data_IF_260271838861
#
_entry.id   IF_260271838861
#
_cell.length_a   1.000
_cell.length_b   1.000
_cell.length_c   1.000
_cell.angle_alpha   90.00
_cell.angle_beta   90.00
_cell.angle_gamma   90.00
#
_symmetry.space_group_name_H-M   'P 1'
#
loop_
_entity.id
_entity.type
_entity.pdbx_description
1 polymer ?
#
# COMPACT_ATOMS: atom_id res chain seq x y z
N UNK A 1 -28.36 -41.62 -22.78
CA UNK A 1 -28.54 -40.74 -21.81
C UNK A 1 -27.19 -40.31 -21.10
N UNK A 2 -26.82 -39.20 -21.28
CA UNK A 2 -25.86 -39.02 -19.79
C UNK A 2 -26.40 -38.19 -18.90
N UNK A 3 -27.02 -38.03 -17.89
CA UNK A 3 -27.22 -36.93 -17.23
C UNK A 3 -25.93 -35.63 -16.77
N UNK A 4 -26.76 -34.45 -17.19
CA UNK A 4 -25.42 -33.39 -16.67
C UNK A 4 -26.21 -33.20 -15.24
N UNK A 5 -25.47 -32.98 -14.58
CA UNK A 5 -25.74 -32.68 -12.92
C UNK A 5 -25.28 -30.91 -13.10
N UNK A 6 -26.02 -29.99 -13.31
CA UNK A 6 -25.96 -28.81 -12.56
C UNK A 6 -25.79 -28.52 -11.22
N UNK A 7 -24.71 -28.10 -11.06
CA UNK A 7 -24.16 -27.70 -10.09
C UNK A 7 -24.53 -26.24 -9.52
N UNK A 8 -25.91 -25.62 -9.47
CA UNK A 8 -26.32 -24.71 -9.01
C UNK A 8 -25.55 -24.38 -7.72
N UNK A 9 -24.55 -23.48 -7.87
CA UNK A 9 -23.85 -22.63 -6.40
C UNK A 9 -25.00 -21.66 -5.68
N UNK A 10 -25.63 -21.62 -4.64
CA UNK A 10 -26.50 -20.99 -4.16
C UNK A 10 -25.63 -20.01 -3.81
N UNK A 11 -25.55 -18.68 -3.60
CA UNK A 11 -25.14 -17.66 -3.03
C UNK A 11 -25.88 -17.45 -2.39
N UNK A 12 -25.75 -17.68 -1.17
CA UNK A 12 -26.54 -16.97 0.47
C UNK A 12 -25.57 -15.74 0.50
N UNK A 13 -26.54 -14.51 0.01
CA UNK A 13 -26.39 -13.37 0.44
C UNK A 13 -26.94 -13.08 1.81
N UNK A 14 -25.57 -13.09 2.31
CA UNK A 14 -25.54 -12.95 4.22
C UNK A 14 -25.53 -11.23 4.16
N UNK A 15 -26.51 -10.54 3.47
CA UNK A 15 -27.13 -9.08 3.79
C UNK A 15 -26.88 -8.69 5.20
N UNK A 16 -26.08 -8.54 6.06
CA UNK A 16 -25.67 -7.86 7.03
C UNK A 16 -25.18 -6.25 7.04
N UNK A 17 -26.14 -5.56 6.80
CA UNK A 17 -25.49 -4.51 6.31
C UNK A 17 -25.43 -3.80 7.86
N UNK A 18 -24.08 -3.61 8.39
CA UNK A 18 -23.73 -3.06 9.20
C UNK A 18 -23.53 -1.72 8.95
N UNK A 19 -24.11 -0.87 8.70
CA UNK A 19 -23.81 0.52 8.49
C UNK A 19 -23.35 0.98 9.79
N UNK A 20 -22.20 0.97 10.22
CA UNK A 20 -21.08 1.37 10.78
C UNK A 20 -21.11 2.90 11.13
N UNK A 21 -22.16 3.19 11.87
CA UNK A 21 -22.36 5.28 11.84
C UNK A 21 -20.62 5.25 11.90
N UNK A 22 -20.88 6.33 11.67
CA UNK A 22 -19.16 7.28 11.46
C UNK A 22 -18.31 7.66 12.92
N UNK A 23 -18.52 6.62 13.79
CA UNK A 23 -17.93 6.37 15.01
C UNK A 23 -16.14 6.88 14.89
N UNK A 24 -16.21 8.15 15.42
CA UNK A 24 -14.77 8.30 15.54
C UNK A 24 -13.73 7.47 15.98
N UNK A 25 -12.94 6.83 15.43
CA UNK A 25 -11.69 5.69 15.99
C UNK A 25 -11.80 6.20 17.80
N UNK A 26 -11.94 4.86 18.51
CA UNK A 26 -11.32 5.76 19.88
C UNK A 26 -9.80 5.26 19.86
N UNK A 27 -9.17 4.79 19.33
CA UNK A 27 -7.85 5.14 19.08
C UNK A 27 -7.01 6.41 18.93
N UNK A 28 -6.49 6.75 19.85
CA UNK A 28 -5.76 8.27 20.37
C UNK A 28 -4.44 7.95 19.52
N UNK A 29 -3.90 9.70 19.21
CA UNK A 29 -2.82 9.72 18.82
C UNK A 29 -1.50 9.22 19.81
N UNK A 30 -1.62 9.05 20.63
CA UNK A 30 -0.55 8.58 21.75
C UNK A 30 -0.42 6.65 21.61
N UNK A 31 -1.33 6.34 20.87
CA UNK A 31 -1.59 4.98 20.93
C UNK A 31 -1.19 4.88 19.49
N UNK A 32 -1.50 5.26 18.70
CA UNK A 32 -1.08 5.51 17.20
C UNK A 32 0.71 5.30 17.06
N UNK A 33 1.31 6.45 17.66
CA UNK A 33 2.70 6.59 18.31
C UNK A 33 3.18 4.87 18.67
N UNK A 34 2.75 5.03 19.60
CA UNK A 34 2.68 3.61 20.24
C UNK A 34 3.07 2.35 19.37
N UNK A 35 1.90 1.46 19.19
CA UNK A 35 1.98 1.09 18.29
C UNK A 35 2.28 0.95 16.96
N UNK A 36 2.28 1.91 16.29
CA UNK A 36 3.47 1.97 14.90
C UNK A 36 4.53 1.55 15.03
N UNK A 37 4.97 2.45 15.83
CA UNK A 37 6.37 2.28 16.93
C UNK A 37 7.05 0.71 17.05
N UNK A 38 6.09 0.43 17.58
CA UNK A 38 6.23 -1.69 18.02
C UNK A 38 6.32 -2.07 16.85
N UNK A 39 5.07 -2.11 15.91
CA UNK A 39 5.27 -2.01 13.98
C UNK A 39 6.34 -1.98 13.49
N UNK A 40 7.40 -0.76 13.20
CA UNK A 40 8.44 -0.77 12.78
C UNK A 40 9.72 -1.58 13.52
N UNK A 41 9.48 -1.59 14.84
CA UNK A 41 10.56 -2.72 15.42
C UNK A 41 10.71 -3.38 15.33
N UNK A 42 9.13 -4.29 15.48
CA UNK A 42 8.85 -6.11 14.84
C UNK A 42 9.24 -6.30 13.62
N UNK A 43 9.41 -5.21 12.59
CA UNK A 43 10.04 -5.68 11.17
C UNK A 43 10.99 -6.33 10.95
N UNK A 44 11.08 -7.38 10.94
CA UNK A 44 12.17 -8.27 11.16
C UNK A 44 12.64 -8.43 9.77
N UNK A 45 11.41 -8.12 8.66
CA UNK A 45 11.62 -8.56 7.20
C UNK A 45 11.61 -7.67 6.48
N UNK A 46 12.19 -6.74 7.26
CA UNK A 46 12.52 -5.25 5.90
C UNK A 46 13.75 -5.46 5.79
N UNK A 47 13.89 -4.52 4.61
CA UNK A 47 15.25 -5.00 3.71
C UNK A 47 16.11 -3.88 4.14
N UNK A 48 17.86 -3.91 4.11
CA UNK A 48 18.59 -3.30 4.11
C UNK A 48 18.54 -2.41 2.54
N UNK A 49 18.59 -0.89 2.95
CA UNK A 49 18.22 -0.08 1.33
C UNK A 49 19.62 1.15 1.50
N UNK A 50 20.33 0.62 0.61
CA UNK A 50 21.31 2.03 0.23
C UNK A 50 20.87 2.96 -0.08
N UNK A 51 20.66 4.64 0.10
CA UNK A 51 20.13 4.98 -0.99
C UNK A 51 21.44 6.12 -1.28
N UNK A 52 21.48 6.79 -2.45
CA UNK A 52 22.29 7.52 -3.08
C UNK A 52 21.12 9.01 -3.53
N UNK A 53 21.02 9.57 -2.08
CA UNK A 53 20.27 10.99 -2.72
C UNK A 53 20.80 12.11 -3.91
N UNK A 54 21.97 11.78 -3.91
CA UNK A 54 22.33 12.99 -4.72
C UNK A 54 21.66 14.30 -3.92
N UNK A 55 21.08 15.16 -5.20
CA UNK A 55 20.71 16.87 -5.21
C UNK A 55 19.67 16.16 -4.27
N UNK A 56 19.08 18.42 -3.60
CA UNK A 56 17.57 18.10 -3.39
C UNK A 56 17.32 18.95 -4.37
N UNK A 57 16.21 18.63 -4.37
CA UNK A 57 15.47 19.70 -5.47
C UNK A 57 14.31 20.37 -4.56
N UNK A 58 13.49 21.17 -5.77
CA UNK A 58 12.25 22.54 -4.54
C UNK A 58 11.16 21.05 -5.00
N UNK A 59 10.13 21.66 -4.01
CA UNK A 59 8.81 21.19 -4.53
C UNK A 59 8.06 21.48 -5.45
N UNK A 60 7.24 21.00 -6.15
CA UNK A 60 6.92 21.36 -7.42
C UNK A 60 7.78 21.26 -9.32
N UNK A 61 9.48 20.85 -8.41
CA UNK A 61 10.40 20.86 -9.56
C UNK A 61 10.35 19.71 -10.62
N UNK A 62 10.27 19.60 -11.54
CA UNK A 62 10.68 18.84 -12.67
C UNK A 62 11.91 18.62 -13.28
N UNK A 63 12.85 19.26 -12.68
CA UNK A 63 14.26 19.61 -12.99
C UNK A 63 15.22 17.95 -12.26
N UNK A 64 15.51 17.05 -13.47
CA UNK A 64 16.77 15.88 -13.20
C UNK A 64 17.91 16.90 -12.31
N UNK A 65 18.04 16.57 -11.45
CA UNK A 65 18.98 16.87 -10.34
C UNK A 65 19.88 15.89 -10.03
N UNK A 66 19.30 14.53 -10.25
CA UNK A 66 20.18 13.38 -9.75
C UNK A 66 20.35 11.96 -10.39
N UNK A 67 21.20 12.81 -11.49
CA UNK A 67 21.62 11.79 -13.03
C UNK A 67 21.68 10.20 -12.44
N UNK A 68 22.36 9.92 -11.00
CA UNK A 68 21.77 8.20 -10.47
C UNK A 68 21.04 7.86 -10.40
N UNK A 69 20.97 6.44 -10.11
CA UNK A 69 19.87 5.86 -9.63
C UNK A 69 19.77 6.00 -7.78
N UNK A 70 18.49 6.03 -7.56
CA UNK A 70 17.95 6.33 -5.73
C UNK A 70 18.73 5.07 -5.27
N UNK A 71 18.43 3.84 -5.20
CA UNK A 71 18.70 2.50 -4.82
C UNK A 71 19.90 1.86 -5.29
N UNK A 72 21.10 2.02 -4.45
CA UNK A 72 22.04 1.48 -4.79
C UNK A 72 22.88 -0.08 -4.45
N UNK A 73 22.04 -0.17 -3.35
CA UNK A 73 22.68 -1.74 -3.07
C UNK A 73 21.55 -2.91 -3.50
N UNK A 74 21.66 -4.33 -3.58
CA UNK A 74 21.00 -4.97 -4.11
C UNK A 74 20.05 -5.55 -3.12
N UNK A 75 18.77 -5.46 -3.48
CA UNK A 75 17.80 -5.70 -2.43
C UNK A 75 16.89 -7.62 -2.28
N UNK A 76 17.84 -7.89 -3.43
CA UNK A 76 16.95 -9.34 -4.30
C UNK A 76 16.88 -10.18 -3.04
N UNK A 77 17.84 -10.76 -2.51
CA UNK A 77 18.16 -11.80 -1.29
C UNK A 77 16.81 -11.60 -0.23
N UNK A 78 16.17 -9.94 -0.03
CA UNK A 78 14.98 -9.98 0.98
C UNK A 78 14.09 -10.43 0.00
N UNK A 79 14.18 -10.42 -1.63
CA UNK A 79 12.87 -10.47 -2.18
C UNK A 79 12.70 -11.97 -2.14
N UNK A 80 13.86 -12.86 -2.12
CA UNK A 80 13.49 -13.95 -1.43
C UNK A 80 12.04 -14.53 -0.21
N UNK A 81 12.63 -13.32 0.89
CA UNK A 81 11.15 -13.29 1.88
C UNK A 81 10.10 -13.94 1.63
N UNK A 82 9.26 -14.53 2.35
CA UNK A 82 7.82 -14.80 1.46
C UNK A 82 7.12 -13.99 1.28
N UNK A 83 6.90 -12.96 2.33
CA UNK A 83 6.00 -11.72 2.04
C UNK A 83 6.66 -10.36 0.96
N UNK A 84 7.83 -10.60 0.51
CA UNK A 84 8.46 -10.00 -0.91
C UNK A 84 8.31 -10.96 -1.89
N UNK A 85 8.57 -11.98 -1.89
CA UNK A 85 8.05 -12.65 -2.87
C UNK A 85 6.45 -12.86 -3.20
N UNK A 86 5.61 -12.41 -2.19
CA UNK A 86 4.39 -12.82 -2.68
C UNK A 86 3.44 -11.14 -2.87
N UNK A 87 4.43 -10.46 -2.56
CA UNK A 87 4.49 -9.15 -3.29
C UNK A 87 4.74 -8.88 -4.54
N UNK A 88 6.26 -9.63 -5.17
CA UNK A 88 6.50 -9.64 -6.26
C UNK A 88 5.37 -10.46 -7.14
N UNK A 89 4.84 -11.18 -7.22
CA UNK A 89 3.74 -11.98 -7.52
C UNK A 89 2.50 -11.34 -8.04
N UNK A 90 2.32 -10.39 -7.45
CA UNK A 90 1.01 -8.85 -7.56
C UNK A 90 1.39 -8.60 -8.55
N UNK A 91 2.80 -7.93 -8.96
CA UNK A 91 3.18 -6.80 -9.64
C UNK A 91 2.46 -6.87 -11.13
N UNK A 92 2.43 -7.89 -11.86
CA UNK A 92 1.95 -8.40 -12.68
C UNK A 92 0.52 -8.34 -13.61
N UNK A 93 -0.21 -8.55 -12.29
CA UNK A 93 -1.97 -8.84 -11.72
C UNK A 93 -3.05 -7.93 -12.62
N UNK A 94 -2.33 -6.51 -12.80
CA UNK A 94 -3.08 -5.05 -13.20
C UNK A 94 -2.92 -4.52 -14.05
N UNK A 95 -3.98 -3.95 -14.66
CA UNK A 95 -3.90 -3.35 -15.95
C UNK A 95 -3.93 -1.48 -15.78
N UNK A 96 -2.82 -1.37 -16.08
CA UNK A 96 -2.28 0.21 -15.19
C UNK A 96 -3.04 1.41 -15.89
N UNK A 97 -4.04 0.77 -17.50
CA UNK A 97 -4.64 2.15 -17.35
C UNK A 97 -5.79 2.17 -17.12
N UNK A 98 -6.20 2.82 -16.72
CA UNK A 98 -7.56 2.66 -16.22
C UNK A 98 -9.00 2.88 -16.89
N UNK A 99 -9.21 3.13 -17.95
CA UNK A 99 -9.90 3.16 -19.44
C UNK A 99 -10.14 1.55 -19.59
N UNK A 100 -9.23 0.31 -19.08
CA UNK A 100 -9.61 -0.61 -19.52
C UNK A 100 -9.79 -1.58 -18.66
N UNK A 101 -11.02 -2.04 -18.07
CA UNK A 101 -11.29 -2.88 -17.19
C UNK A 101 -10.02 -3.95 -16.56
N UNK A 102 -10.19 -4.32 -15.62
CA UNK A 102 -9.41 -5.34 -15.12
C UNK A 102 -10.21 -6.82 -14.73
N UNK A 103 -9.09 -7.99 -15.50
CA UNK A 103 -9.59 -9.29 -15.59
C UNK A 103 -8.68 -9.54 -15.05
N UNK A 104 -9.09 -11.22 -14.04
CA UNK A 104 -8.45 -11.46 -13.44
C UNK A 104 -8.77 -13.07 -13.37
N UNK A 105 -7.21 -13.65 -13.50
CA UNK A 105 -7.56 -15.29 -13.73
C UNK A 105 -7.91 -15.72 -12.31
N UNK A 106 -7.94 -17.07 -12.12
CA UNK A 106 -7.86 -17.55 -11.00
C UNK A 106 -6.91 -17.74 -10.04
N UNK A 107 -5.30 -18.28 -11.26
CA UNK A 107 -4.20 -18.16 -10.23
C UNK A 107 -3.92 -16.42 -9.66
N UNK A 108 -4.09 -15.49 -10.66
CA UNK A 108 -3.81 -13.97 -9.71
C UNK A 108 -4.31 -13.92 -8.56
N UNK A 109 -5.92 -14.27 -8.64
CA UNK A 109 -6.95 -14.30 -7.75
C UNK A 109 -6.36 -15.04 -6.29
N UNK A 110 -5.26 -15.96 -6.49
CA UNK A 110 -4.41 -17.13 -5.62
C UNK A 110 -3.82 -16.24 -5.28
N UNK A 111 -3.23 -15.84 -5.93
CA UNK A 111 -1.95 -14.85 -5.64
C UNK A 111 -2.02 -13.59 -4.38
N UNK A 112 -3.40 -13.17 -4.56
CA UNK A 112 -3.98 -12.09 -3.48
C UNK A 112 -4.18 -12.79 -1.77
N UNK A 113 -4.74 -13.93 -2.86
CA UNK A 113 -4.74 -14.83 -0.75
C UNK A 113 -3.83 -15.38 -0.32
N UNK A 114 -2.66 -15.73 -1.60
CA UNK A 114 -1.11 -15.97 -1.02
C UNK A 114 -0.83 -15.09 0.00
N UNK A 115 -0.58 -13.85 -0.78
CA UNK A 115 -0.21 -12.58 -0.13
C UNK A 115 -0.72 -11.88 1.45
N UNK A 116 -2.11 -12.30 1.23
CA UNK A 116 -2.67 -11.99 2.94
C UNK A 116 -2.31 -12.94 3.72
N UNK A 117 -2.29 -14.49 3.40
CA UNK A 117 -1.55 -15.40 4.13
C UNK A 117 -0.04 -15.16 4.65
N UNK A 118 0.46 -14.63 3.83
CA UNK A 118 2.42 -14.82 4.16
C UNK A 118 1.97 -13.63 5.21
N UNK A 119 1.40 -12.41 4.63
CA UNK A 119 1.60 -11.48 5.92
C UNK A 119 1.15 -11.16 7.15
N UNK A 120 -0.03 -12.45 7.20
CA UNK A 120 -0.63 -12.80 8.33
C UNK A 120 0.39 -13.43 9.09
N UNK A 121 1.50 -14.44 8.65
CA UNK A 121 2.41 -15.32 9.62
C UNK A 121 3.07 -14.07 9.96
N UNK A 122 3.72 -13.35 10.27
CA UNK A 122 4.61 -11.98 10.39
C UNK A 122 4.29 -11.67 11.65
N UNK A 123 5.16 -11.17 12.87
CA UNK A 123 4.76 -10.67 13.97
C UNK A 123 4.34 -9.51 14.06
N UNK A 124 4.32 -8.66 12.91
CA UNK A 124 3.51 -6.94 12.54
C UNK A 124 2.64 -7.05 12.31
N UNK A 125 1.57 -8.32 11.48
CA UNK A 125 0.75 -8.26 11.07
C UNK A 125 -0.15 -8.96 12.46
N UNK A 126 0.42 -9.55 13.10
CA UNK A 126 -0.18 -10.44 14.16
C UNK A 126 -0.48 -9.27 15.51
N UNK A 127 0.80 -7.96 15.75
CA UNK A 127 0.46 -7.55 16.83
C UNK A 127 -0.08 -6.45 16.19
N UNK A 128 -0.56 -6.10 14.56
CA UNK A 128 -1.69 -5.28 14.64
C UNK A 128 -3.21 -5.12 14.50
N UNK A 129 -3.38 -6.95 14.21
CA UNK A 129 -4.70 -7.84 14.89
C UNK A 129 -4.85 -7.75 16.04
N UNK A 130 -4.07 -8.15 17.22
CA UNK A 130 -4.27 -7.84 18.24
C UNK A 130 -4.43 -6.62 18.98
N UNK A 131 -3.67 -5.64 18.59
CA UNK A 131 -4.02 -4.01 18.88
C UNK A 131 -5.62 -3.78 18.07
N UNK A 132 -5.76 -4.02 17.31
CA UNK A 132 -6.76 -3.91 16.53
C UNK A 132 -8.23 -4.26 17.42
N UNK A 133 -8.14 -6.07 17.62
CA UNK A 133 -8.78 -6.65 18.76
C UNK A 133 -9.57 -6.06 20.21
N UNK A 134 -7.98 -5.53 20.43
CA UNK A 134 -7.48 -4.87 22.06
C UNK A 134 -8.62 -3.69 21.85
N UNK A 135 -8.63 -2.65 20.85
CA UNK A 135 -9.67 -1.60 20.25
C UNK A 135 -11.47 -1.73 20.05
N UNK A 136 -11.52 -3.15 19.91
CA UNK A 136 -12.93 -3.34 19.28
C UNK A 136 -13.11 -3.13 17.88
N UNK A 137 -12.34 -2.62 17.07
CA UNK A 137 -12.13 -2.22 15.58
C UNK A 137 -11.83 -3.61 14.95
N UNK A 138 -11.58 -4.86 14.93
CA UNK A 138 -11.28 -6.13 14.03
C UNK A 138 -11.92 -6.64 14.87
N UNK A 139 -12.20 -8.20 14.50
CA UNK A 139 -12.84 -9.48 15.21
C UNK A 139 -11.59 -10.04 15.06
N UNK A 140 -11.71 -10.60 16.72
CA UNK A 140 -10.74 -11.77 16.97
C UNK A 140 -10.66 -13.03 16.17
N UNK A 141 -11.64 -13.36 15.27
CA UNK A 141 -11.15 -14.22 14.31
C UNK A 141 -10.62 -13.77 13.16
N UNK A 142 -8.96 -14.92 13.03
CA UNK A 142 -8.04 -14.41 12.05
C UNK A 142 -9.12 -14.50 10.94
N UNK A 143 -10.06 -15.32 9.64
CA UNK A 143 -10.52 -15.21 8.82
C UNK A 143 -11.45 -14.43 8.43
N UNK A 144 -11.97 -13.90 9.81
CA UNK A 144 -12.52 -12.97 9.16
C UNK A 144 -11.82 -11.52 8.93
N UNK A 145 -10.50 -11.18 9.79
CA UNK A 145 -9.72 -10.35 9.84
C UNK A 145 -9.17 -10.24 8.34
N UNK A 146 -8.24 -11.59 8.00
CA UNK A 146 -8.20 -11.67 7.16
C UNK A 146 -9.11 -11.22 5.45
N UNK A 147 -10.21 -12.07 5.72
CA UNK A 147 -11.12 -11.13 4.64
C UNK A 147 -11.48 -9.52 4.48
N UNK A 148 -11.70 -8.87 5.97
CA UNK A 148 -11.31 -7.75 6.04
C UNK A 148 -10.50 -6.89 5.08
N UNK A 149 -9.41 -7.29 5.18
CA UNK A 149 -7.66 -7.19 4.55
C UNK A 149 -7.75 -7.32 2.94
N UNK A 150 -8.82 -8.49 3.06
CA UNK A 150 -8.67 -8.47 1.41
C UNK A 150 -9.82 -7.72 0.64
N UNK A 151 -10.82 -7.56 1.50
CA UNK A 151 -11.97 -6.52 1.35
C UNK A 151 -11.55 -4.99 0.98
N UNK A 152 -10.65 -4.59 1.47
CA UNK A 152 -10.04 -2.93 1.73
C UNK A 152 -9.16 -2.96 0.89
N UNK A 153 -8.20 -3.57 0.67
CA UNK A 153 -7.32 -3.89 -0.21
C UNK A 153 -7.41 -4.10 -1.63
N UNK A 154 -7.99 -5.20 -2.14
CA UNK A 154 -7.59 -5.56 -2.84
C UNK A 154 -9.34 -6.15 -3.71
N UNK A 155 -10.50 -4.84 -2.56
CA UNK A 155 -11.40 -4.41 -3.44
C UNK A 155 -11.77 -3.40 -4.32
N UNK A 156 -12.51 -4.00 -5.69
CA UNK A 156 -12.07 -3.31 -6.88
C UNK A 156 -13.53 -1.79 -6.80
N UNK A 157 -12.93 -1.50 -7.23
CA UNK A 157 -14.32 0.02 -8.23
C UNK A 157 -13.84 0.53 -9.05
N UNK A 158 -14.36 1.47 -9.62
CA UNK A 158 -14.75 2.53 -11.24
C UNK A 158 -14.47 3.57 -10.07
N UNK A 159 -13.60 4.24 -10.90
CA UNK A 159 -13.53 5.74 -10.39
C UNK A 159 -13.21 6.49 -11.74
N UNK A 160 -12.22 6.61 -12.35
CA UNK A 160 -11.31 7.25 -13.73
C UNK A 160 -12.85 7.81 -14.63
N UNK A 161 -13.30 5.71 -14.57
CA UNK A 161 -14.10 5.87 -16.32
C UNK A 161 -15.58 5.38 -15.63
N UNK A 162 -16.62 6.03 -15.81
CA UNK A 162 -17.63 5.47 -15.25
C UNK A 162 -18.09 3.93 -15.94
N UNK A 163 -18.23 3.25 -14.92
CA UNK A 163 -18.43 1.58 -15.13
C UNK A 163 -17.43 0.79 -15.52
N UNK A 164 -16.21 1.56 -15.95
CA UNK A 164 -14.86 0.73 -15.86
C UNK A 164 -14.60 0.22 -14.32
N UNK A 165 -14.34 -0.74 -13.88
CA UNK A 165 -13.75 -1.54 -13.12
C UNK A 165 -12.22 -1.45 -13.10
N UNK A 166 -11.54 -0.39 -12.64
CA UNK A 166 -10.16 -0.52 -13.12
C UNK A 166 -9.04 -0.13 -11.89
N UNK A 167 -8.94 -0.30 -10.55
CA UNK A 167 -8.61 0.30 -9.37
C UNK A 167 -9.00 -0.72 -8.31
N UNK A 168 -8.28 -0.48 -7.42
CA UNK A 168 -8.13 -1.27 -6.40
C UNK A 168 -7.02 -0.21 -5.03
N UNK A 169 -6.94 -0.86 -3.99
CA UNK A 169 -6.44 -0.11 -3.30
C UNK A 169 -4.76 -0.60 -3.35
N UNK A 170 -4.46 -1.51 -3.32
CA UNK A 170 -3.46 -2.18 -3.33
C UNK A 170 -2.42 -1.85 -4.64
N UNK A 171 -3.41 -1.99 -5.88
CA UNK A 171 -2.93 -1.68 -7.12
C UNK A 171 -2.37 -0.04 -7.03
N UNK A 172 -3.40 0.65 -6.82
CA UNK A 172 -3.13 2.77 -6.76
C UNK A 172 -1.66 2.66 -6.00
N UNK A 173 -1.72 2.10 -4.79
CA UNK A 173 -0.72 2.45 -3.66
C UNK A 173 0.95 1.58 -4.16
N UNK A 174 0.77 0.53 -4.70
CA UNK A 174 1.98 -0.12 -4.87
C UNK A 174 2.73 -0.73 -6.21
N UNK A 175 1.71 -0.40 -7.34
CA UNK A 175 1.53 -0.23 -8.78
C UNK A 175 2.02 1.10 -9.24
N UNK A 176 1.19 1.30 -9.66
CA UNK A 176 0.57 2.71 -10.07
C UNK A 176 -0.78 2.35 -11.24
N UNK A 177 -1.55 3.47 -11.51
CA UNK A 177 -2.57 3.47 -12.54
C UNK A 177 -2.21 4.93 -13.39
N UNK A 178 -3.22 4.92 -14.52
CA UNK A 178 -2.68 5.59 -15.62
C UNK A 178 -3.88 6.08 -16.57
N UNK A 179 -3.98 7.37 -16.43
CA UNK A 179 -4.83 8.46 -16.67
C UNK A 179 -4.96 8.47 -18.21
N UNK A 180 -6.26 8.65 -18.81
CA UNK A 180 -6.30 8.75 -20.03
C UNK A 180 -5.05 9.87 -20.77
N UNK A 181 -5.11 10.96 -20.46
CA UNK A 181 -4.18 12.12 -20.51
C UNK A 181 -2.37 11.77 -19.94
N UNK A 182 -2.32 10.12 -19.94
CA UNK A 182 -0.54 10.21 -19.12
C UNK A 182 -0.33 10.21 -17.97
N UNK A 183 -1.07 10.90 -16.78
CA UNK A 183 -0.76 11.26 -15.55
C UNK A 183 -0.63 10.13 -15.00
N UNK A 184 0.02 9.99 -14.17
CA UNK A 184 0.43 9.07 -12.86
C UNK A 184 -0.10 9.10 -11.37
N UNK A 185 -0.72 8.20 -11.46
CA UNK A 185 -1.29 8.13 -9.89
C UNK A 185 -0.77 6.94 -8.73
N UNK A 186 -1.21 7.49 -7.65
CA UNK A 186 -0.73 6.30 -6.94
C UNK A 186 0.56 6.22 -6.41
N UNK A 187 1.65 5.14 -7.01
CA UNK A 187 2.90 4.84 -6.92
C UNK A 187 3.77 5.16 -5.49
N UNK A 188 3.74 4.40 -4.60
CA UNK A 188 4.27 4.54 -3.50
C UNK A 188 5.31 3.36 -2.97
N UNK A 189 5.29 2.35 -3.60
CA UNK A 189 5.98 1.09 -3.22
C UNK A 189 7.40 1.25 -3.82
N UNK A 190 8.17 1.42 -2.51
CA UNK A 190 9.65 1.19 -3.24
C UNK A 190 10.31 -0.17 -3.85
N UNK A 191 9.50 -1.22 -3.53
CA UNK A 191 9.78 -2.80 -4.09
C UNK A 191 9.86 -2.21 -5.76
N UNK A 192 8.26 -2.02 -6.32
CA UNK A 192 8.22 -1.51 -7.26
C UNK A 192 9.40 -0.45 -7.96
N UNK A 193 9.65 0.46 -7.51
CA UNK A 193 10.40 1.30 -7.82
C UNK A 193 11.91 0.41 -8.18
N UNK A 194 12.29 -0.06 -7.47
CA UNK A 194 13.37 -0.99 -7.22
C UNK A 194 13.87 -1.26 -9.02
N UNK A 195 12.13 -2.51 -8.93
CA UNK A 195 12.35 -2.87 -10.54
C UNK A 195 12.23 -2.32 -11.52
N UNK A 196 11.61 -1.22 -11.22
CA UNK A 196 10.86 -0.25 -12.23
C UNK A 196 12.81 0.46 -12.75
N UNK A 197 13.77 0.82 -11.92
CA UNK A 197 15.04 1.23 -11.80
C UNK A 197 15.72 0.61 -12.19
N UNK A 198 15.77 -1.37 -12.18
CA UNK A 198 16.51 -2.15 -13.02
C UNK A 198 16.29 -2.14 -13.82
N UNK A 199 14.96 -1.98 -14.72
CA UNK A 199 14.57 -2.19 -16.35
C UNK A 199 14.50 -1.17 -17.04
N UNK A 200 14.82 0.01 -16.85
CA UNK A 200 15.37 1.57 -16.89
C UNK A 200 14.18 2.17 -17.34
N UNK A 201 13.05 2.27 -16.83
CA UNK A 201 11.28 2.10 -16.43
C UNK A 201 11.51 3.82 -15.62
N UNK A 202 12.55 3.75 -14.84
CA UNK A 202 11.99 4.55 -13.49
C UNK A 202 13.55 5.25 -13.26
N UNK A 203 13.28 7.07 -13.47
CA UNK A 203 14.27 7.83 -13.62
C UNK A 203 13.88 8.94 -11.97
N UNK A 204 15.00 8.83 -11.21
CA UNK A 204 14.69 9.67 -9.98
C UNK A 204 15.28 11.14 -10.56
N UNK A 205 14.33 12.20 -9.67
CA UNK A 205 14.94 13.46 -10.20
C UNK A 205 15.67 14.31 -9.06
N UNK A 206 15.88 13.74 -8.29
CA UNK A 206 16.12 14.25 -6.63
C UNK A 206 15.16 14.44 -5.74
N UNK A 207 15.45 14.56 -4.25
CA UNK A 207 14.77 14.06 -3.20
C UNK A 207 14.68 15.88 -2.64
N UNK A 208 13.00 15.58 -2.30
CA UNK A 208 12.07 16.67 -1.82
C UNK A 208 12.76 16.89 -0.29
N UNK A 209 12.21 15.97 0.30
CA UNK A 209 12.60 15.76 2.18
C UNK A 209 12.62 14.32 2.23
N UNK A 210 13.23 14.40 3.06
CA UNK A 210 13.75 12.81 4.04
C UNK A 210 13.91 12.73 5.34
N UNK A 211 13.20 11.51 6.03
CA UNK A 211 12.64 11.50 7.65
C UNK A 211 13.66 9.80 7.38
N UNK A 212 14.60 9.45 8.42
CA UNK A 212 15.50 8.54 8.81
C UNK A 212 14.40 8.01 10.00
N UNK A 213 13.76 6.86 9.87
CA UNK A 213 12.56 6.44 10.80
C UNK A 213 13.51 5.16 11.46
N UNK A 214 14.52 5.01 11.42
CA UNK A 214 15.32 3.95 11.95
C UNK A 214 15.82 2.77 11.41
N UNK A 215 14.41 2.10 11.15
CA UNK A 215 14.88 0.88 10.37
C UNK A 215 14.36 1.08 8.96
N UNK A 216 13.62 2.48 8.25
CA UNK A 216 13.02 2.56 7.30
C UNK A 216 13.97 4.19 7.23
N UNK A 217 14.14 4.54 5.74
CA UNK A 217 14.00 6.18 5.35
C UNK A 217 12.35 6.13 4.67
N UNK A 218 12.31 7.89 5.42
CA UNK A 218 10.88 8.05 3.98
C UNK A 218 11.92 8.94 3.18
N UNK A 219 11.20 9.41 2.03
CA UNK A 219 11.96 9.97 0.75
C UNK A 219 10.56 10.50 0.18
N UNK A 220 10.35 11.76 0.13
CA UNK A 220 9.32 12.79 -0.69
C UNK A 220 10.33 13.26 -2.24
N UNK A 221 10.10 12.91 -3.26
CA UNK A 221 10.32 12.90 -4.40
C UNK A 221 9.55 13.22 -5.96
N UNK A 222 10.07 13.91 -6.58
CA UNK A 222 9.62 14.07 -8.43
C UNK A 222 10.10 12.77 -8.74
N UNK A 223 9.34 12.20 -9.69
CA UNK A 223 9.97 10.90 -10.46
C UNK A 223 9.40 11.13 -11.77
N UNK A 224 10.11 10.16 -12.80
CA UNK A 224 9.55 10.28 -14.00
C UNK A 224 9.32 8.60 -14.05
N UNK A 225 8.50 7.70 -14.94
CA UNK A 225 8.37 6.75 -14.86
C UNK A 225 7.10 6.81 -16.25
N UNK A 226 8.63 5.75 -17.03
CA UNK A 226 8.02 5.81 -18.25
C UNK A 226 7.69 6.70 -19.32
N UNK A 227 8.79 7.49 -19.18
CA UNK A 227 8.33 9.18 -19.96
C UNK A 227 6.99 9.88 -18.80
N UNK A 228 6.20 9.55 -17.97
CA UNK A 228 5.76 10.31 -17.67
C UNK A 228 5.99 10.82 -16.19
N UNK A 229 5.66 12.16 -15.77
CA UNK A 229 6.72 13.10 -14.85
C UNK A 229 5.20 12.97 -14.05
N UNK A 230 6.00 12.48 -12.62
CA UNK A 230 4.84 13.20 -11.35
C UNK A 230 5.99 13.37 -10.63
N UNK A 231 4.94 14.83 -10.27
CA UNK A 231 5.78 15.75 -9.40
C UNK A 231 6.41 15.64 -8.23
N UNK A 232 5.43 14.81 -7.17
CA UNK A 232 5.56 14.51 -6.09
C UNK A 232 5.33 12.96 -5.54
N UNK A 233 5.44 12.22 -4.60
CA UNK A 233 5.20 10.86 -4.44
C UNK A 233 6.08 10.77 -3.02
N UNK A 234 5.93 9.40 -1.94
CA UNK A 234 6.53 9.33 -1.33
C UNK A 234 6.72 8.08 -1.36
N UNK A 235 7.88 8.20 -0.52
CA UNK A 235 8.64 6.05 -0.61
C UNK A 235 8.88 5.94 1.02
N UNK A 236 8.29 4.81 1.68
CA UNK A 236 9.29 3.90 2.63
C UNK A 236 10.02 3.43 2.71
N UNK A 237 11.76 3.67 1.95
CA UNK A 237 12.59 2.58 1.40
C UNK A 237 13.07 1.66 2.82
N UNK A 238 12.79 0.57 2.19
CA UNK A 238 13.33 -0.20 3.54
C UNK A 238 12.23 -1.22 4.29
N UNK A 239 11.29 -0.69 3.81
CA UNK A 239 9.87 -1.22 4.91
C UNK A 239 9.98 -2.65 4.28
N UNK A 240 9.21 -4.02 5.09
CA UNK A 240 8.53 -4.54 4.56
C UNK A 240 6.73 -4.72 3.94
N UNK A 241 6.74 -5.22 3.03
CA UNK A 241 4.92 -5.48 2.37
C UNK A 241 3.97 -5.32 3.75
N UNK A 242 4.24 -6.46 5.03
CA UNK A 242 3.99 -6.48 5.54
C UNK A 242 3.53 -5.25 6.69
N UNK A 243 4.82 -4.76 7.03
CA UNK A 243 5.22 -2.94 7.62
C UNK A 243 4.20 -1.95 6.50
N UNK A 244 4.41 -1.90 5.65
CA UNK A 244 3.49 -1.23 4.77
C UNK A 244 2.03 -1.53 4.89
N UNK A 245 1.30 -2.45 4.46
CA UNK A 245 0.03 -3.11 4.65
C UNK A 245 -0.84 -2.65 6.21
N UNK A 246 0.25 -3.01 7.22
CA UNK A 246 0.11 -2.50 8.82
C UNK A 246 0.01 -1.54 8.81
N UNK A 247 0.26 -0.43 8.50
CA UNK A 247 0.54 0.89 8.73
C UNK A 247 -0.89 1.50 7.88
N UNK A 248 -0.75 1.49 6.66
CA UNK A 248 -2.07 1.78 5.87
C UNK A 248 -2.96 0.88 6.64
N UNK A 249 -3.21 -0.21 6.93
CA UNK A 249 -4.55 -0.55 7.51
C UNK A 249 -4.86 0.06 8.80
N UNK A 250 -3.70 0.27 9.77
CA UNK A 250 -4.06 1.29 10.90
C UNK A 250 -4.54 2.59 10.63
N UNK A 251 -4.17 2.84 9.66
CA UNK A 251 -4.60 4.29 9.32
C UNK A 251 -5.99 4.57 8.76
N UNK A 252 -6.11 3.04 8.00
CA UNK A 252 -7.67 3.27 7.06
C UNK A 252 -8.26 2.98 8.61
N UNK A 253 -8.47 2.69 9.63
CA UNK A 253 -9.23 1.78 10.89
C UNK A 253 -9.58 3.23 11.94
N UNK A 254 -7.92 4.14 12.14
CA UNK A 254 -8.22 4.98 13.15
C UNK A 254 -8.06 6.23 12.75
N UNK A 255 -7.80 6.52 11.29
CA UNK A 255 -7.93 7.92 10.80
C UNK A 255 -8.28 7.98 9.10
N UNK A 256 -9.20 7.46 8.90
CA UNK A 256 -9.61 7.46 6.95
C UNK A 256 -9.57 8.44 6.78
N UNK A 257 -8.91 9.26 5.76
CA UNK A 257 -8.76 10.33 4.84
C UNK A 257 -8.48 11.79 5.75
N UNK A 258 -7.76 11.49 6.89
CA UNK A 258 -7.40 12.53 7.77
C UNK A 258 -5.42 11.85 8.12
N UNK A 259 -4.98 13.00 8.42
CA UNK A 259 -3.47 12.72 9.32
C UNK A 259 -3.63 11.94 10.00
N UNK A 260 -2.62 10.65 9.83
CA UNK A 260 -2.50 9.50 11.10
C UNK A 260 -1.39 9.94 11.34
N UNK A 261 -1.02 10.09 12.80
CA UNK A 261 0.48 10.33 13.30
C UNK A 261 1.13 9.10 13.67
N UNK A 262 1.91 8.59 13.55
CA UNK A 262 2.94 6.95 13.51
C UNK A 262 4.22 7.60 13.76
N UNK A 263 4.80 6.49 14.05
CA UNK A 263 6.22 7.03 14.27
C UNK A 263 7.42 5.58 14.21
N UNK A 264 8.58 6.11 13.70
CA UNK A 264 9.63 4.95 13.66
C UNK A 264 10.00 4.17 14.11
N UNK A 265 10.86 3.26 14.50
CA UNK A 265 11.79 2.76 15.44
C UNK A 265 12.35 3.11 16.08
N UNK A 266 13.19 4.38 15.79
CA UNK A 266 13.93 5.63 16.45
C UNK A 266 13.03 6.08 17.09
N UNK A 267 11.91 6.46 17.02
CA UNK A 267 10.83 7.50 17.60
C UNK A 267 10.34 8.95 16.85
N UNK A 268 10.70 8.90 15.52
CA UNK A 268 10.61 9.51 14.90
C UNK A 268 9.00 9.78 14.50
N UNK A 269 8.70 10.88 14.37
CA UNK A 269 7.20 10.82 14.46
C UNK A 269 7.03 11.19 12.91
N UNK A 270 5.89 10.88 12.52
CA UNK A 270 5.59 11.67 10.69
C UNK A 270 3.86 10.96 10.73
N UNK A 271 3.67 11.57 9.55
CA UNK A 271 1.96 11.21 8.95
C UNK A 271 1.90 9.88 8.04
N UNK A 272 1.02 9.34 8.19
CA UNK A 272 0.67 8.19 7.38
C UNK A 272 -0.69 8.41 6.83
N UNK A 273 -0.73 8.89 5.20
CA UNK A 273 -1.87 9.20 5.10
C UNK A 273 -2.74 7.98 4.38
N UNK A 274 -4.37 7.69 4.42
CA UNK A 274 -4.70 6.32 4.12
C UNK A 274 -6.07 7.15 3.84
N UNK A 275 -6.20 7.38 1.98
CA UNK A 275 -7.37 8.17 1.60
C UNK A 275 -8.39 6.36 1.27
N UNK A 276 -9.49 7.20 1.56
CA UNK A 276 -10.70 6.03 1.07
C UNK A 276 -11.59 6.52 -0.25
N UNK A 277 -12.08 5.15 -0.59
CA UNK A 277 -13.53 5.38 -1.47
C UNK A 277 -14.45 4.60 -1.12
N UNK A 278 -15.48 4.97 -1.62
CA UNK A 278 -16.50 4.36 -1.23
C UNK A 278 -17.45 3.85 -2.19
N UNK A 279 -17.44 2.41 -2.87
CA UNK A 279 -18.17 2.01 -4.10
C UNK A 279 -19.16 0.95 -3.41
N UNK A 280 -20.50 0.81 -4.11
CA UNK A 280 -21.37 -0.03 -4.12
C UNK A 280 -21.71 0.11 -2.37
N UNK A 281 -21.56 1.17 -1.43
CA UNK A 281 -21.71 1.00 0.08
C UNK A 281 -20.63 0.34 0.79
N UNK A 282 -19.20 -0.08 0.01
CA UNK A 282 -18.06 -0.53 0.58
C UNK A 282 -16.84 0.50 0.81
N UNK A 283 -16.56 1.03 2.19
CA UNK A 283 -15.30 1.96 2.11
C UNK A 283 -14.00 0.96 1.84
N UNK A 284 -13.14 1.35 0.51
CA UNK A 284 -12.23 0.51 0.37
C UNK A 284 -10.95 1.63 0.68
N UNK A 285 -9.75 0.70 1.15
CA UNK A 285 -8.56 2.06 0.62
C UNK A 285 -8.15 2.51 -1.00
N UNK A 286 -8.07 3.76 -1.32
CA UNK A 286 -7.52 4.45 -2.26
C UNK A 286 -6.39 4.58 -2.37
N UNK A 287 -5.49 5.59 -1.58
CA UNK A 287 -3.93 5.15 -1.85
C UNK A 287 -4.35 5.21 0.21
N UNK A 288 -2.30 4.99 0.07
CA UNK A 288 -2.06 4.73 1.29
C UNK A 288 -0.61 4.59 1.56
N UNK A 289 -0.09 5.87 2.39
CA UNK A 289 1.68 6.50 1.56
C UNK A 289 2.03 6.92 3.15
N UNK A 290 3.18 7.54 3.45
CA UNK A 290 4.28 8.38 4.23
C UNK A 290 3.56 9.67 3.91
N UNK A 291 3.75 10.72 4.92
CA UNK A 291 2.82 12.17 4.48
C UNK A 291 4.31 13.06 5.01
N UNK A 292 4.88 13.95 4.61
CA UNK A 292 5.45 15.06 5.57
C UNK A 292 4.59 15.80 5.77
N UNK A 293 4.82 16.78 6.23
CA UNK A 293 3.79 17.59 6.93
C UNK A 293 3.42 18.52 5.75
N UNK A 294 2.41 19.07 5.59
CA UNK A 294 2.07 19.71 4.20
C UNK A 294 2.58 20.87 4.05
N UNK A 295 3.60 21.45 3.30
CA UNK A 295 4.18 22.52 2.52
C UNK A 295 3.13 23.04 2.15
N UNK A 296 2.45 23.64 3.02
CA UNK A 296 1.09 24.79 2.68
C UNK A 296 1.73 26.40 1.95
#
# INVERSE_FOLDING_TARGET
>A
MKLIAIVSVLVLAIGASNAKSLRASSITDAELLTVSKDLHTGDVNGAVVTLDLQSQTAAGSMADVAPGPIIVSDPLADFAKPTFAAFQALLNNYQKNVTIQDTFTPEQLAEEVAFIDAVMETSVMQSLHTFLVSKGEASADVAVFKQFLSTIWFGRWSEYVAGVVASSGWEHTNVFERLEDNTIVGYHSWIYLYNEQEDGDFNYLGYIETLDTGKTTVVSMPVDLYGSTKAFTQFNFGASPELELALGTLCFVARPDLACVVSGSNGAAYNWDTHTVTYNGVQYVESSHPVFEPHL
#
